data_IF_032145507014
#
_entry.id   IF_032145507014
#
_cell.length_a   1.000
_cell.length_b   1.000
_cell.length_c   1.000
_cell.angle_alpha   90.00
_cell.angle_beta   90.00
_cell.angle_gamma   90.00
#
_symmetry.space_group_name_H-M   'P 1'
#
loop_
_entity.id
_entity.type
_entity.pdbx_description
1 polymer ?
#
# COMPACT_ATOMS: atom_id res chain seq x y z
N UNK A 1 27.66 -29.07 -4.43
CA UNK A 1 28.22 -29.22 -5.83
C UNK A 1 26.80 -28.32 -6.88
N UNK A 2 27.42 -27.23 -7.13
CA UNK A 2 26.12 -26.09 -7.92
C UNK A 2 25.93 -26.61 -9.06
N UNK A 3 24.92 -25.93 -9.80
CA UNK A 3 25.12 -26.58 -10.99
C UNK A 3 23.70 -25.56 -11.74
N UNK A 4 23.66 -24.61 -11.51
CA UNK A 4 22.74 -23.53 -12.09
C UNK A 4 23.29 -22.27 -13.42
N UNK A 5 23.29 -22.94 -14.54
CA UNK A 5 24.08 -22.61 -15.72
C UNK A 5 23.00 -21.46 -16.62
N UNK A 6 23.08 -20.06 -16.55
CA UNK A 6 22.86 -18.76 -16.88
C UNK A 6 22.70 -19.11 -19.03
N UNK A 7 21.74 -17.74 -19.34
CA UNK A 7 22.02 -17.34 -19.97
C UNK A 7 20.52 -16.01 -19.89
N UNK A 8 20.78 -14.93 -20.13
CA UNK A 8 22.06 -13.80 -20.49
C UNK A 8 21.16 -13.31 -22.26
N UNK A 9 20.49 -12.30 -22.08
CA UNK A 9 19.89 -11.53 -22.89
C UNK A 9 19.82 -10.38 -22.91
N UNK A 10 19.40 -8.88 -23.69
CA UNK A 10 19.97 -7.55 -22.99
C UNK A 10 19.36 -6.82 -23.15
N UNK A 11 20.20 -5.89 -22.13
CA UNK A 11 19.73 -4.34 -22.36
C UNK A 11 19.63 -3.57 -23.80
N UNK A 12 18.52 -3.08 -23.87
CA UNK A 12 18.36 -1.59 -24.69
C UNK A 12 17.23 -1.20 -25.31
N UNK A 13 16.51 -0.08 -24.40
CA UNK A 13 15.87 1.05 -25.27
C UNK A 13 15.32 2.30 -24.77
N UNK A 14 15.74 3.38 -24.65
CA UNK A 14 15.79 4.49 -24.16
C UNK A 14 14.92 4.95 -25.36
N UNK A 15 13.30 5.24 -24.37
CA UNK A 15 12.14 6.61 -25.15
C UNK A 15 12.25 7.76 -24.92
N UNK A 16 12.16 8.54 -26.08
CA UNK A 16 12.74 9.73 -26.26
C UNK A 16 11.57 11.33 -25.60
N UNK A 17 11.51 11.86 -25.01
CA UNK A 17 10.74 13.57 -24.75
C UNK A 17 10.13 13.54 -25.95
N UNK A 18 8.96 14.04 -25.40
CA UNK A 18 8.30 15.12 -26.12
C UNK A 18 7.60 16.16 -25.26
N UNK A 19 7.93 17.26 -25.13
CA UNK A 19 7.72 18.42 -25.16
C UNK A 19 6.25 19.10 -26.22
N UNK A 20 5.03 19.50 -25.34
CA UNK A 20 4.41 20.23 -25.79
C UNK A 20 4.16 21.06 -24.98
N UNK A 21 4.78 22.48 -24.70
CA UNK A 21 4.39 23.26 -23.96
C UNK A 21 3.02 24.75 -25.24
N UNK A 22 2.24 24.68 -24.83
CA UNK A 22 1.23 25.34 -24.98
C UNK A 22 1.53 26.71 -23.99
N UNK A 23 1.97 27.04 -24.77
CA UNK A 23 2.04 28.90 -24.61
C UNK A 23 0.13 29.66 -25.13
N UNK A 24 -0.24 30.09 -24.04
CA UNK A 24 -1.34 30.95 -24.32
C UNK A 24 -1.09 32.30 -23.55
N UNK A 25 -0.80 33.30 -24.77
CA UNK A 25 -0.88 34.46 -24.28
C UNK A 25 -2.27 35.12 -24.74
N UNK A 26 -2.52 36.12 -23.60
CA UNK A 26 -3.27 37.32 -23.83
C UNK A 26 -3.44 38.27 -22.85
N UNK A 27 -2.68 39.17 -22.82
CA UNK A 27 -2.95 40.63 -21.87
C UNK A 27 -4.08 41.09 -21.98
N UNK A 28 -4.42 41.82 -20.68
CA UNK A 28 -5.33 43.47 -21.22
C UNK A 28 -4.84 44.12 -19.53
N UNK A 29 -4.29 44.89 -19.87
CA UNK A 29 -3.60 46.12 -19.26
C UNK A 29 -4.50 46.74 -18.91
N UNK A 30 -3.74 47.01 -17.49
CA UNK A 30 -5.14 48.14 -16.22
C UNK A 30 -3.97 48.98 -15.34
N UNK A 31 -4.75 49.96 -15.22
CA UNK A 31 -3.83 51.69 -15.01
C UNK A 31 -3.04 51.15 -13.27
N UNK A 32 -1.90 52.42 -13.42
CA UNK A 32 -1.14 52.64 -11.79
C UNK A 32 -1.85 52.72 -10.83
N UNK A 33 -1.37 52.60 -9.91
CA UNK A 33 -0.91 52.92 -8.46
C UNK A 33 -2.34 53.72 -7.59
N UNK A 34 -2.34 54.04 -6.19
CA UNK A 34 -2.63 55.24 -5.44
C UNK A 34 -1.45 54.61 -4.24
N UNK A 35 -0.57 55.50 -3.89
CA UNK A 35 -0.08 55.30 -2.79
C UNK A 35 -0.42 56.20 -1.56
N UNK A 36 -0.71 55.61 -0.65
CA UNK A 36 -1.45 56.41 0.37
C UNK A 36 -0.18 55.61 1.80
N UNK A 37 0.28 56.53 2.35
CA UNK A 37 0.92 56.45 3.86
C UNK A 37 0.49 56.43 5.13
N UNK A 38 0.76 55.70 6.21
CA UNK A 38 0.41 55.88 7.41
C UNK A 38 -0.88 55.43 8.19
N UNK A 39 -0.34 54.34 8.91
CA UNK A 39 -1.35 54.03 10.12
C UNK A 39 -1.44 54.72 11.27
N UNK A 40 -2.21 54.12 12.32
CA UNK A 40 -1.52 52.82 13.16
C UNK A 40 -3.43 52.24 13.60
N UNK A 41 -3.22 51.10 14.39
CA UNK A 41 -3.45 50.37 15.61
C UNK A 41 -3.52 49.08 15.72
N UNK A 42 -2.84 48.40 16.29
CA UNK A 42 -3.39 46.79 16.82
C UNK A 42 -5.04 46.90 17.34
N UNK A 43 -5.37 45.79 17.62
CA UNK A 43 -5.30 44.80 18.55
C UNK A 43 -4.93 43.33 18.87
N UNK A 44 -3.96 43.36 20.30
CA UNK A 44 -3.95 42.12 19.88
C UNK A 44 -5.00 40.94 19.73
N UNK A 45 -5.18 39.55 19.17
CA UNK A 45 -5.95 38.66 19.35
C UNK A 45 -5.09 37.35 19.60
N UNK A 46 -4.47 36.91 20.87
CA UNK A 46 -4.26 35.85 21.54
C UNK A 46 -5.10 35.08 21.48
N UNK A 47 -4.92 33.70 20.97
CA UNK A 47 -5.93 32.39 21.09
C UNK A 47 -6.28 31.73 19.54
N UNK A 48 -6.46 30.94 19.38
CA UNK A 48 -6.00 29.60 19.76
C UNK A 48 -5.93 27.99 18.81
N UNK A 49 -5.15 27.17 19.74
CA UNK A 49 -5.49 25.89 19.23
C UNK A 49 -4.97 25.32 17.94
N UNK A 50 -3.88 24.85 17.78
CA UNK A 50 -3.24 23.29 17.03
C UNK A 50 -4.67 22.32 16.98
N UNK A 51 -5.51 22.77 16.16
CA UNK A 51 -6.24 21.54 15.39
C UNK A 51 -5.69 21.06 14.14
N UNK A 52 -5.19 19.78 14.42
CA UNK A 52 -4.51 19.12 13.36
C UNK A 52 -5.31 18.58 12.26
N UNK A 53 -4.50 19.41 11.61
CA UNK A 53 -5.37 19.13 9.81
C UNK A 53 -4.78 17.40 9.79
N UNK A 54 -5.55 16.86 9.81
CA UNK A 54 -5.75 15.55 9.75
C UNK A 54 -6.73 14.69 8.82
N UNK A 55 -7.80 15.61 8.52
CA UNK A 55 -8.52 14.84 7.76
C UNK A 55 -8.51 15.23 5.88
N UNK A 56 -7.79 16.47 5.83
CA UNK A 56 -7.43 16.34 4.15
C UNK A 56 -6.25 15.40 3.31
N UNK A 57 -5.44 15.04 4.10
CA UNK A 57 -4.74 14.13 3.78
C UNK A 57 -5.12 12.90 3.79
N UNK A 58 -6.01 12.11 4.00
CA UNK A 58 -7.17 10.49 3.98
C UNK A 58 -7.41 10.53 2.48
N UNK A 59 -7.63 11.77 2.26
CA UNK A 59 -8.84 11.89 0.66
C UNK A 59 -7.66 11.79 -0.57
N UNK A 60 -6.47 11.63 -0.61
CA UNK A 60 -5.36 11.57 -1.59
C UNK A 60 -4.73 10.31 -2.04
N UNK A 61 -4.93 9.08 -0.99
CA UNK A 61 -4.26 8.67 -1.44
C UNK A 61 -5.00 7.14 -1.71
N UNK A 62 -4.23 7.31 -3.36
CA UNK A 62 -5.16 6.65 -4.23
C UNK A 62 -4.53 5.38 -3.66
N UNK A 63 -4.95 4.25 -3.76
CA UNK A 63 -4.87 2.65 -3.02
C UNK A 63 -3.63 1.78 -4.36
N UNK A 64 -2.47 2.31 -4.10
CA UNK A 64 -1.13 1.83 -4.75
C UNK A 64 -0.78 0.96 -4.62
N UNK A 65 -0.79 0.04 -5.22
CA UNK A 65 -0.06 -1.54 -5.35
C UNK A 65 1.47 -0.79 -4.47
N UNK A 66 1.44 -1.85 -3.09
CA UNK A 66 2.40 -1.60 -2.55
C UNK A 66 3.10 -3.64 -1.92
N UNK A 67 4.35 -3.49 -1.58
CA UNK A 67 4.66 -4.61 -1.25
C UNK A 67 4.52 -4.99 0.37
N UNK A 68 3.96 -5.84 0.60
CA UNK A 68 3.16 -6.35 1.84
C UNK A 68 3.70 -7.72 2.28
N UNK A 69 4.10 -7.54 3.57
CA UNK A 69 4.33 -8.89 4.66
C UNK A 69 3.71 -8.75 5.56
N UNK A 70 3.18 -10.06 5.91
CA UNK A 70 2.11 -10.30 7.13
C UNK A 70 1.91 -11.74 7.09
N UNK A 71 1.09 -12.25 7.95
CA UNK A 71 0.89 -13.62 7.97
C UNK A 71 -0.39 -14.05 7.38
N UNK A 72 -0.12 -15.00 6.56
CA UNK A 72 -1.84 -15.51 5.81
C UNK A 72 -2.05 -17.16 6.65
N UNK A 73 -2.89 -16.92 6.64
CA UNK A 73 -4.18 -18.06 6.66
C UNK A 73 -5.45 -18.36 5.68
N UNK A 74 -6.02 -18.88 5.49
CA UNK A 74 -7.04 -19.72 4.38
C UNK A 74 -8.14 -20.57 5.42
N UNK A 75 -9.45 -19.74 5.13
CA UNK A 75 -10.43 -20.62 5.73
C UNK A 75 -11.42 -20.30 5.35
N UNK A 76 -12.70 -21.77 4.80
CA UNK A 76 -13.35 -21.68 4.27
C UNK A 76 -13.44 -20.56 3.35
N UNK A 77 -12.53 -20.83 2.17
CA UNK A 77 -12.31 -20.54 0.90
C UNK A 77 -11.70 -18.83 1.25
N UNK A 78 -11.68 -18.49 2.07
CA UNK A 78 -11.54 -17.05 2.33
C UNK A 78 -10.57 -16.72 2.90
N UNK A 79 -9.09 -16.20 2.57
CA UNK A 79 -7.98 -15.67 2.77
C UNK A 79 -7.86 -14.25 3.84
N UNK A 80 -7.23 -14.41 5.21
CA UNK A 80 -7.10 -13.58 6.41
C UNK A 80 -5.63 -13.30 6.03
N UNK A 81 -5.00 -11.96 5.79
CA UNK A 81 -3.40 -11.41 5.98
C UNK A 81 -3.85 -10.58 7.47
N UNK A 82 -2.67 -10.97 8.21
CA UNK A 82 -2.27 -9.75 9.01
C UNK A 82 -0.91 -8.85 8.90
N UNK A 83 -1.16 -7.43 8.63
CA UNK A 83 0.00 -6.89 8.08
C UNK A 83 1.08 -6.81 9.12
N UNK A 84 2.29 -7.45 8.64
CA UNK A 84 3.17 -7.25 9.68
C UNK A 84 3.65 -6.03 11.02
N UNK A 85 3.80 -4.54 9.69
CA UNK A 85 3.65 -3.48 10.44
C UNK A 85 2.78 -2.98 11.00
N UNK A 86 1.82 -3.07 10.45
CA UNK A 86 0.88 -1.83 11.40
C UNK A 86 -0.60 -2.89 12.49
N UNK A 87 -0.41 -4.33 12.09
CA UNK A 87 -0.76 -5.82 12.90
C UNK A 87 -2.24 -5.77 11.83
N UNK A 88 -2.63 -4.95 11.60
CA UNK A 88 -3.90 -4.58 10.32
C UNK A 88 -4.49 -6.24 9.86
N UNK A 89 -5.33 -6.50 9.79
CA UNK A 89 -6.06 -7.66 9.70
C UNK A 89 -7.10 -7.63 8.51
N UNK A 90 -6.44 -7.91 7.92
CA UNK A 90 -7.25 -7.44 6.13
C UNK A 90 -8.18 -9.10 5.72
N UNK A 91 -8.99 -8.67 5.27
CA UNK A 91 -9.90 -9.49 4.35
C UNK A 91 -9.53 -9.81 2.93
N UNK A 92 -8.70 -10.89 2.67
CA UNK A 92 -8.08 -11.13 1.01
C UNK A 92 -9.21 -11.11 0.22
N UNK A 93 -9.26 -10.14 -1.17
CA UNK A 93 -9.75 -10.28 -1.99
C UNK A 93 -9.90 -11.94 -2.96
N UNK A 94 -11.14 -12.00 -3.23
CA UNK A 94 -11.17 -13.33 -4.17
C UNK A 94 -10.78 -13.16 -5.47
N UNK A 95 -9.92 -12.10 -5.93
CA UNK A 95 -9.72 -12.08 -7.56
C UNK A 95 -8.18 -11.41 -7.65
N UNK A 96 -7.70 -11.43 -8.84
CA UNK A 96 -6.40 -11.42 -9.13
C UNK A 96 -5.57 -12.02 -9.02
N UNK A 97 -4.48 -12.48 -8.48
CA UNK A 97 -3.33 -13.06 -8.32
C UNK A 97 -3.52 -14.34 -6.72
N UNK A 98 -5.07 -14.12 -5.99
CA UNK A 98 -4.98 -14.70 -5.10
C UNK A 98 -5.35 -16.22 -5.15
N UNK A 99 -5.79 -16.56 -6.38
CA UNK A 99 -5.57 -18.42 -6.44
C UNK A 99 -4.29 -18.61 -6.69
N UNK A 100 -3.01 -17.92 -6.65
CA UNK A 100 -1.57 -18.40 -6.48
C UNK A 100 -1.34 -18.28 -5.78
N UNK A 101 -1.67 -17.44 -4.41
CA UNK A 101 -1.56 -17.03 -2.81
C UNK A 101 -2.09 -18.36 -2.48
N UNK A 102 -2.96 -18.50 -2.63
CA UNK A 102 -3.93 -19.32 -2.12
C UNK A 102 -3.18 -20.92 -2.33
N UNK A 103 -2.77 -21.54 -3.40
CA UNK A 103 -2.20 -22.92 -3.92
C UNK A 103 -0.87 -22.72 -3.49
N UNK A 104 -0.17 -22.02 -3.13
CA UNK A 104 0.96 -22.27 -2.77
C UNK A 104 0.36 -22.22 -0.89
N UNK A 105 -0.44 -21.75 -0.36
CA UNK A 105 0.00 -21.49 1.05
C UNK A 105 -0.67 -22.91 1.29
N UNK A 106 -1.47 -23.81 0.66
CA UNK A 106 -2.32 -25.15 0.91
C UNK A 106 -1.04 -26.28 0.64
N UNK A 107 0.00 -26.01 -0.15
CA UNK A 107 1.23 -27.12 -0.07
C UNK A 107 2.13 -26.11 0.92
N UNK A 108 2.51 -25.12 1.43
CA UNK A 108 3.40 -24.60 2.45
C UNK A 108 2.86 -24.64 3.85
N UNK A 109 1.53 -24.86 4.14
CA UNK A 109 1.02 -24.75 5.40
C UNK A 109 1.09 -26.13 6.21
N UNK A 110 1.70 -25.72 7.31
CA UNK A 110 2.08 -27.15 8.82
C UNK A 110 0.62 -27.68 8.78
N UNK A 111 -0.60 -27.09 8.57
CA UNK A 111 -2.15 -27.64 9.25
C UNK A 111 -3.41 -26.86 8.94
N UNK A 112 -4.38 -26.73 8.79
CA UNK A 112 -5.66 -26.07 8.57
C UNK A 112 -5.58 -25.11 9.63
N UNK A 113 -5.76 -23.88 8.63
CA UNK A 113 -5.74 -22.34 9.64
C UNK A 113 -4.26 -21.86 10.17
N UNK A 114 -2.91 -22.67 10.37
CA UNK A 114 -1.97 -22.70 10.34
C UNK A 114 -1.25 -21.53 9.80
N UNK A 115 -1.03 -19.89 10.12
CA UNK A 115 -0.79 -19.04 9.75
C UNK A 115 0.66 -19.16 9.13
N UNK A 116 1.37 -18.78 7.92
CA UNK A 116 2.53 -18.59 7.26
C UNK A 116 3.22 -17.48 6.77
N UNK A 117 3.76 -16.98 6.89
CA UNK A 117 4.45 -15.57 6.94
C UNK A 117 4.26 -15.60 5.29
N UNK A 118 4.05 -14.60 4.59
CA UNK A 118 3.43 -14.32 3.10
C UNK A 118 3.94 -12.63 2.87
N UNK A 119 4.93 -12.47 1.40
CA UNK A 119 4.96 -11.62 0.99
C UNK A 119 4.01 -11.48 -0.44
N UNK A 120 3.54 -10.23 -0.55
CA UNK A 120 2.53 -10.00 -2.00
C UNK A 120 3.10 -8.33 -2.53
N UNK A 121 2.65 -8.42 -3.45
CA UNK A 121 2.31 -7.04 -3.97
C UNK A 121 0.89 -7.17 -4.13
N UNK A 122 -0.09 -5.49 -3.39
CA UNK A 122 -0.90 -5.74 -3.17
C UNK A 122 -1.70 -4.13 -3.06
N UNK A 123 -2.71 -4.41 -3.12
CA UNK A 123 -3.66 -2.46 -2.67
C UNK A 123 -4.63 -3.33 -1.38
N UNK A 124 -4.73 -1.98 -0.59
CA UNK A 124 -5.72 -2.08 0.36
C UNK A 124 -6.72 -1.21 0.04
N UNK A 125 -8.20 -1.79 -0.54
CA UNK A 125 -9.66 -1.04 -0.80
C UNK A 125 -10.20 -1.40 0.38
N UNK A 126 -10.73 -0.01 0.68
CA UNK A 126 -12.16 -0.17 1.24
C UNK A 126 -13.38 -0.44 0.48
N UNK A 127 -13.90 -1.67 0.96
CA UNK A 127 -14.70 -2.49 0.28
C UNK A 127 -16.08 -2.95 1.27
N UNK A 128 -17.19 -2.82 1.12
CA UNK A 128 -17.75 -4.03 1.54
C UNK A 128 -18.12 -5.09 1.64
N UNK A 129 -18.27 -5.85 2.35
CA UNK A 129 -18.07 -7.34 2.63
C UNK A 129 -19.49 -8.10 3.22
N UNK A 130 -19.95 -8.43 1.72
CA UNK A 130 -21.59 -9.09 1.51
C UNK A 130 -22.79 -7.96 2.03
N UNK A 131 -22.55 -7.28 2.86
CA UNK A 131 -23.17 -6.24 3.75
C UNK A 131 -22.80 -5.59 5.25
N UNK A 132 -23.52 -4.19 4.97
CA UNK A 132 -22.39 -3.84 6.06
C UNK A 132 -21.58 -2.84 5.94
N UNK A 133 -20.61 -1.70 7.00
CA UNK A 133 -19.45 -0.97 6.92
C UNK A 133 -18.60 -1.76 5.96
N UNK A 134 -18.09 -0.40 5.67
CA UNK A 134 -16.75 -0.74 4.47
C UNK A 134 -15.45 -1.20 5.47
N UNK A 135 -14.93 -2.56 5.02
CA UNK A 135 -14.11 -2.87 5.78
C UNK A 135 -12.17 -2.77 4.92
N UNK A 136 -11.59 -2.43 5.27
CA UNK A 136 -10.51 -2.70 4.55
C UNK A 136 -10.26 -4.29 4.03
N UNK A 137 -10.00 -4.58 2.67
CA UNK A 137 -9.62 -5.73 2.01
C UNK A 137 -8.36 -5.74 1.30
N UNK A 138 -8.04 -6.52 0.95
CA UNK A 138 -6.17 -7.11 0.31
C UNK A 138 -6.86 -7.85 -0.77
N UNK A 139 -6.26 -6.68 -2.37
CA UNK A 139 -6.52 -7.28 -3.44
C UNK A 139 -4.70 -7.42 -3.38
N UNK A 140 -4.32 -8.84 -3.94
CA UNK A 140 -3.62 -9.36 -4.28
C UNK A 140 -3.15 -9.32 -5.43
N UNK A 141 -2.31 -8.55 -6.33
CA UNK A 141 -2.12 -8.56 -7.57
C UNK A 141 -1.03 -9.27 -7.89
N UNK A 142 -0.09 -9.65 -7.03
CA UNK A 142 1.28 -10.37 -7.67
C UNK A 142 1.60 -11.36 -6.40
N UNK A 143 1.49 -12.38 -5.96
CA UNK A 143 2.25 -13.30 -5.40
C UNK A 143 3.54 -13.20 -5.21
N UNK A 144 4.49 -13.54 -4.24
CA UNK A 144 5.72 -13.10 -4.39
C UNK A 144 6.52 -14.69 -3.66
N UNK A 145 5.82 -14.66 -2.43
CA UNK A 145 6.71 -15.72 -1.57
C UNK A 145 5.76 -16.32 -0.77
N UNK A 146 6.13 -17.52 -0.22
CA UNK A 146 5.74 -18.17 1.12
C UNK A 146 6.54 -18.43 1.96
N UNK A 147 7.02 -18.32 3.39
CA UNK A 147 7.72 -18.70 3.98
C UNK A 147 7.37 -19.66 5.29
N UNK A 148 7.29 -20.46 5.61
CA UNK A 148 7.02 -21.69 6.51
C UNK A 148 8.04 -21.61 7.89
N UNK A 149 7.81 -21.96 8.70
CA UNK A 149 8.73 -21.52 10.07
C UNK A 149 8.96 -20.19 10.58
N UNK A 150 8.60 -18.44 9.56
CA UNK A 150 9.03 -17.46 9.95
C UNK A 150 7.48 -17.05 10.44
N UNK A 151 8.15 -15.92 11.23
CA UNK A 151 6.88 -15.15 11.77
C UNK A 151 7.05 -13.28 11.06
N UNK A 152 6.58 -12.49 11.75
CA UNK A 152 6.73 -11.10 11.38
C UNK A 152 7.74 -10.61 11.59
N UNK A 153 8.85 -11.30 12.98
CA UNK A 153 9.89 -10.57 13.58
C UNK A 153 11.24 -12.19 12.88
N UNK A 154 11.08 -13.16 12.60
CA UNK A 154 11.96 -13.65 11.89
C UNK A 154 11.81 -14.92 11.69
N UNK A 155 12.57 -16.16 12.07
CA UNK A 155 12.58 -17.51 12.16
C UNK A 155 12.01 -18.07 13.34
N UNK A 156 11.06 -18.76 13.31
CA UNK A 156 9.92 -19.69 14.59
C UNK A 156 11.15 -20.35 14.77
N UNK A 157 11.21 -20.90 16.59
CA UNK A 157 11.89 -21.80 16.87
C UNK A 157 11.41 -23.30 16.62
N UNK A 158 11.77 -24.16 16.16
CA UNK A 158 11.14 -25.53 16.17
C UNK A 158 10.46 -25.71 17.65
N UNK A 159 9.38 -25.99 18.14
CA UNK A 159 8.46 -26.70 18.85
C UNK A 159 9.81 -27.89 19.73
N UNK A 160 9.94 -27.76 20.57
CA UNK A 160 11.01 -29.09 21.03
C UNK A 160 9.85 -29.70 21.65
N UNK A 161 10.24 -30.72 21.27
CA UNK A 161 9.39 -31.90 21.63
C UNK A 161 9.89 -32.70 23.12
N UNK A 162 8.67 -32.34 23.64
CA UNK A 162 8.45 -32.75 25.17
C UNK A 162 8.34 -34.49 24.95
#
# INVERSE_FOLDING_TARGET
MNRWNRPGFPALAEGAFGLAVVAFAAACAGPPERNDPAAPASPAATGVAAAGASDAQSTRASPSVRRLRGMYTLMADTGSFVECRSGQRLVVATEADNAALERAYLQARAGPGIPVLATVDGRVESRVFMEGPKRPMLVVERFVELRAGYDCDGPVAPASRR
#
